data_IF_015501927484
#
_entry.id   IF_015501927484
#
_cell.length_a   1.000
_cell.length_b   1.000
_cell.length_c   1.000
_cell.angle_alpha   90.00
_cell.angle_beta   90.00
_cell.angle_gamma   90.00
#
_symmetry.space_group_name_H-M   'P 1'
#
loop_
_entity.id
_entity.type
_entity.pdbx_description
1 polymer ?
#
# COMPACT_ATOMS: atom_id res chain seq x y z
N UNK A 1 -17.78 -17.19 -4.67
CA UNK A 1 -18.65 -16.68 -4.56
C UNK A 1 -20.03 -16.71 -4.01
N UNK A 2 -20.27 -16.70 -2.61
CA UNK A 2 -21.91 -17.44 -2.32
C UNK A 2 -22.93 -16.97 -3.18
N UNK A 3 -23.52 -17.74 -3.86
CA UNK A 3 -25.01 -16.81 -4.07
C UNK A 3 -26.06 -16.56 -3.52
N UNK A 4 -26.15 -16.62 -1.98
CA UNK A 4 -26.93 -16.23 -1.25
C UNK A 4 -26.68 -14.13 -0.98
N UNK A 5 -25.26 -14.42 -0.92
CA UNK A 5 -24.64 -13.37 -1.10
C UNK A 5 -25.11 -12.00 -2.51
N UNK A 6 -25.79 -12.82 -3.63
CA UNK A 6 -25.83 -12.05 -4.49
C UNK A 6 -26.81 -11.83 -4.99
N UNK A 7 -27.96 -12.48 -4.14
CA UNK A 7 -29.13 -12.10 -3.91
C UNK A 7 -29.92 -10.95 -2.70
N UNK A 8 -29.12 -10.78 -1.97
CA UNK A 8 -29.13 -9.87 -1.15
C UNK A 8 -29.31 -8.41 -1.40
N UNK A 9 -29.95 -7.74 -0.76
CA UNK A 9 -30.14 -6.10 -1.60
C UNK A 9 -28.92 -5.06 -1.21
N UNK A 10 -28.79 -4.35 -2.38
CA UNK A 10 -27.11 -3.80 -2.82
C UNK A 10 -26.64 -3.13 -1.59
N UNK A 11 -27.19 -2.73 -0.75
CA UNK A 11 -26.75 -1.89 0.31
C UNK A 11 -25.88 -2.90 1.25
N UNK A 12 -26.45 -3.78 1.76
CA UNK A 12 -26.15 -4.73 2.25
C UNK A 12 -25.00 -5.58 1.97
N UNK A 13 -24.80 -5.78 0.25
CA UNK A 13 -23.40 -6.11 -0.42
C UNK A 13 -22.27 -5.10 -0.39
N UNK A 14 -22.77 -4.02 -0.46
CA UNK A 14 -21.44 -3.20 -0.16
C UNK A 14 -20.93 -2.82 0.83
N UNK A 15 -21.91 -3.05 2.45
CA UNK A 15 -21.41 -2.44 3.66
C UNK A 15 -20.20 -3.93 4.02
N UNK A 16 -20.79 -5.04 3.21
CA UNK A 16 -20.10 -6.15 3.57
C UNK A 16 -18.91 -6.88 2.61
N UNK A 17 -18.68 -5.85 1.75
CA UNK A 17 -17.67 -5.41 0.66
C UNK A 17 -16.64 -4.71 0.92
N UNK A 18 -17.14 -3.56 1.79
CA UNK A 18 -16.28 -2.21 2.54
C UNK A 18 -15.37 -2.86 3.58
N UNK A 19 -16.86 -3.43 4.70
CA UNK A 19 -16.29 -3.99 6.05
C UNK A 19 -15.19 -5.23 5.81
N UNK A 20 -15.40 -6.14 4.68
CA UNK A 20 -14.23 -7.01 4.74
C UNK A 20 -13.01 -6.67 3.81
N UNK A 21 -13.08 -5.67 2.89
CA UNK A 21 -12.07 -5.29 2.48
C UNK A 21 -10.99 -3.90 3.37
N UNK A 22 -11.86 -3.71 4.60
CA UNK A 22 -11.40 -2.36 5.61
C UNK A 22 -10.72 -3.05 6.50
N UNK A 23 -11.61 -4.62 6.67
CA UNK A 23 -11.00 -5.21 7.82
C UNK A 23 -9.64 -6.14 7.67
N UNK A 24 -9.67 -6.34 6.15
CA UNK A 24 -8.64 -7.21 5.83
C UNK A 24 -7.46 -6.41 5.00
N UNK A 25 -7.75 -5.55 4.79
CA UNK A 25 -7.02 -4.38 3.86
C UNK A 25 -6.02 -3.14 5.12
N UNK A 26 -7.07 -2.82 5.86
CA UNK A 26 -6.47 -1.82 7.03
C UNK A 26 -5.40 -2.49 7.39
N UNK A 27 -5.61 -3.42 9.04
CA UNK A 27 -4.55 -4.18 9.31
C UNK A 27 -3.13 -4.25 8.61
N UNK A 28 -3.49 -4.55 7.12
CA UNK A 28 -2.10 -5.22 6.08
C UNK A 28 -1.62 -3.42 5.52
N UNK A 29 -2.14 -2.56 5.36
CA UNK A 29 -2.06 -1.57 4.92
C UNK A 29 -0.88 -0.78 5.94
N UNK A 30 -1.48 -0.58 7.22
CA UNK A 30 -1.12 -0.10 8.35
C UNK A 30 0.59 -0.72 8.76
N UNK A 31 0.66 -2.05 8.60
CA UNK A 31 1.71 -2.87 8.66
C UNK A 31 2.76 -2.88 7.62
N UNK A 32 2.68 -2.80 5.80
CA UNK A 32 3.24 -2.59 4.54
C UNK A 32 3.47 -1.65 4.54
N UNK A 33 3.62 -0.66 5.28
CA UNK A 33 4.44 0.86 4.40
C UNK A 33 5.15 1.40 5.24
N UNK A 34 6.23 1.90 4.67
CA UNK A 34 7.50 2.61 5.68
C UNK A 34 7.13 3.15 6.21
N UNK A 35 7.87 3.63 7.03
CA UNK A 35 7.67 4.81 8.44
C UNK A 35 8.53 5.90 7.66
N UNK A 36 7.96 6.95 6.74
CA UNK A 36 7.87 7.79 5.85
C UNK A 36 8.18 8.98 7.06
N UNK A 37 7.64 9.03 8.11
CA UNK A 37 7.06 10.08 8.84
C UNK A 37 5.90 11.03 8.61
N UNK A 38 4.85 10.05 7.43
CA UNK A 38 3.23 10.48 7.59
C UNK A 38 2.78 10.14 8.43
N UNK A 39 1.49 11.21 9.46
CA UNK A 39 0.55 10.91 9.94
C UNK A 39 0.10 9.66 10.16
N UNK A 40 0.05 8.90 11.11
CA UNK A 40 -0.88 7.34 11.24
C UNK A 40 -2.64 8.01 10.81
N UNK A 41 -3.23 9.24 11.47
CA UNK A 41 -4.54 9.69 11.05
C UNK A 41 -4.42 9.70 9.34
N UNK A 42 -3.96 10.30 8.87
CA UNK A 42 -4.03 10.17 7.54
C UNK A 42 -3.75 8.70 6.68
N UNK A 43 -2.83 7.98 7.17
CA UNK A 43 -3.32 6.69 6.85
C UNK A 43 -4.12 6.13 7.35
N UNK A 44 -5.12 5.99 8.25
CA UNK A 44 -6.00 5.75 8.77
C UNK A 44 -7.48 5.95 7.74
N UNK A 45 -7.30 7.23 7.15
CA UNK A 45 -8.58 7.85 6.17
C UNK A 45 -8.44 7.20 5.16
N UNK A 46 -7.01 6.92 4.37
CA UNK A 46 -7.08 6.62 2.95
C UNK A 46 -7.58 5.17 2.73
N UNK A 47 -7.50 4.00 4.19
CA UNK A 47 -8.01 2.79 3.98
C UNK A 47 -9.32 2.50 3.56
N UNK A 48 -10.35 3.51 4.35
CA UNK A 48 -11.69 3.32 4.26
C UNK A 48 -11.95 4.13 3.08
N UNK A 49 -11.60 4.98 2.20
CA UNK A 49 -11.91 5.80 1.06
C UNK A 49 -10.97 5.25 -0.14
N UNK A 50 -9.69 3.94 -0.15
CA UNK A 50 -9.72 3.34 -1.41
C UNK A 50 -10.88 1.71 -1.51
N UNK A 51 -11.01 1.53 0.23
CA UNK A 51 -11.91 0.32 0.32
C UNK A 51 -13.77 0.55 -0.59
N UNK A 52 -14.34 2.04 0.04
CA UNK A 52 -15.34 2.41 -0.76
C UNK A 52 -15.15 2.75 -2.54
N UNK A 53 -13.93 3.15 -2.61
CA UNK A 53 -14.05 3.39 -4.29
C UNK A 53 -13.96 1.92 -5.01
N UNK A 54 -13.25 0.82 -4.56
CA UNK A 54 -13.02 -0.29 -5.11
C UNK A 54 -14.48 -1.16 -4.89
N UNK A 55 -15.08 -0.82 -3.75
CA UNK A 55 -16.06 -1.82 -3.36
C UNK A 55 -17.24 -1.20 -4.15
N UNK A 56 -17.30 0.07 -4.61
CA UNK A 56 -17.87 0.54 -5.27
C UNK A 56 -18.73 0.20 -7.01
N UNK A 57 -16.82 0.08 -7.37
CA UNK A 57 -16.89 -0.07 -8.52
C UNK A 57 -16.65 -2.24 -9.03
N UNK A 58 -16.59 -2.50 -7.93
CA UNK A 58 -17.39 -4.13 -7.92
C UNK A 58 -18.71 -4.30 -7.88
N UNK A 59 -19.45 -3.40 -6.78
CA UNK A 59 -20.97 -3.04 -6.85
C UNK A 59 -21.15 -3.07 -8.79
N UNK A 60 -20.91 -1.84 -9.33
CA UNK A 60 -21.46 -1.32 -10.16
C UNK A 60 -21.41 -2.42 -11.62
N UNK A 61 -20.01 -3.05 -11.31
CA UNK A 61 -19.53 -4.35 -12.89
C UNK A 61 -20.55 -5.94 -12.02
N UNK A 62 -20.84 -5.55 -11.21
CA UNK A 62 -21.24 -6.89 -10.61
C UNK A 62 -22.77 -7.02 -11.17
N UNK A 63 -23.50 -5.58 -10.60
CA UNK A 63 -24.81 -5.27 -10.90
C UNK A 63 -25.52 -5.81 -12.53
N UNK A 64 -24.29 -5.53 -13.52
CA UNK A 64 -24.35 -6.15 -14.70
C UNK A 64 -24.69 -7.56 -14.92
N UNK A 65 -23.79 -8.11 -14.51
CA UNK A 65 -24.04 -9.61 -14.07
C UNK A 65 -25.59 -10.22 -13.46
N UNK A 66 -25.76 -9.63 -12.29
CA UNK A 66 -26.94 -9.62 -11.89
C UNK A 66 -28.33 -9.73 -13.18
N UNK A 67 -28.60 -8.43 -13.40
CA UNK A 67 -29.62 -8.38 -14.24
C UNK A 67 -29.42 -9.62 -15.32
N UNK A 68 -28.47 -10.05 -15.96
CA UNK A 68 -28.12 -11.33 -16.69
C UNK A 68 -28.58 -12.32 -16.39
N UNK A 69 -27.99 -12.75 -15.21
CA UNK A 69 -28.46 -13.57 -14.46
C UNK A 69 -29.46 -14.07 -13.91
N UNK A 70 -30.56 -12.77 -13.65
CA UNK A 70 -31.71 -13.37 -13.01
C UNK A 70 -32.54 -13.09 -14.49
N UNK A 71 -32.48 -12.87 -15.63
CA UNK A 71 -32.88 -12.68 -16.79
C UNK A 71 -33.08 -14.27 -17.47
N UNK A 72 -32.09 -15.08 -17.08
CA UNK A 72 -31.89 -16.39 -17.20
C UNK A 72 -32.73 -17.20 -16.13
N UNK A 73 -32.79 -16.48 -15.00
CA UNK A 73 -33.93 -17.31 -14.18
C UNK A 73 -35.45 -17.08 -14.38
N UNK A 74 -35.64 -16.20 -15.15
CA UNK A 74 -36.87 -15.16 -15.55
C UNK A 74 -37.57 -16.66 -16.09
N UNK A 75 -39.30 -16.73 -15.21
CA UNK A 75 -40.04 -18.00 -15.52
C UNK A 75 -40.17 -19.14 -15.11
N UNK A 76 -38.95 -19.04 -14.24
CA UNK A 76 -38.89 -20.13 -13.11
C UNK A 76 -39.36 -20.37 -11.97
N UNK A 77 -39.91 -21.62 -11.18
CA UNK A 77 -40.63 -21.57 -9.50
C UNK A 77 -39.59 -21.43 -8.41
N UNK A 78 -39.94 -21.29 -7.53
CA UNK A 78 -38.57 -20.65 -6.13
C UNK A 78 -37.45 -22.05 -6.29
N UNK A 79 -38.50 -22.98 -6.22
CA UNK A 79 -37.41 -24.51 -5.85
C UNK A 79 -36.96 -25.25 -7.00
N UNK A 80 -37.40 -24.89 -8.41
CA UNK A 80 -37.05 -25.04 -9.36
C UNK A 80 -35.83 -24.27 -9.72
N UNK A 81 -35.27 -22.89 -9.82
CA UNK A 81 -34.75 -21.95 -9.43
C UNK A 81 -33.29 -22.42 -8.55
N UNK A 82 -33.61 -23.40 -7.23
CA UNK A 82 -32.45 -23.80 -6.36
C UNK A 82 -32.09 -24.38 -6.89
N UNK A 83 -32.85 -25.45 -7.45
CA UNK A 83 -32.53 -26.60 -7.96
C UNK A 83 -31.62 -26.33 -9.55
N UNK A 84 -31.81 -25.67 -10.51
CA UNK A 84 -31.09 -24.77 -11.64
C UNK A 84 -29.70 -24.21 -11.05
N UNK A 85 -29.29 -23.75 -9.69
CA UNK A 85 -28.72 -23.34 -9.35
C UNK A 85 -27.86 -24.41 -8.68
N UNK A 86 -27.95 -25.07 -7.85
CA UNK A 86 -27.37 -26.15 -7.45
C UNK A 86 -26.82 -26.79 -8.77
N UNK A 87 -27.62 -27.47 -9.26
CA UNK A 87 -27.50 -28.20 -10.61
C UNK A 87 -25.98 -27.54 -11.45
N UNK A 88 -25.83 -26.21 -11.47
CA UNK A 88 -25.35 -25.28 -12.53
C UNK A 88 -23.89 -25.13 -11.68
N UNK A 89 -23.30 -25.71 -10.30
CA UNK A 89 -22.35 -25.51 -9.67
C UNK A 89 -21.73 -26.68 -9.09
N UNK A 90 -22.36 -27.60 -8.12
CA UNK A 90 -22.32 -29.02 -8.02
C UNK A 90 -23.41 -30.65 -7.70
N UNK A 91 -24.76 -29.78 -8.22
CA UNK A 91 -25.85 -30.63 -8.04
C UNK A 91 -25.62 -31.87 -8.86
N UNK A 92 -26.34 -32.84 -9.04
CA UNK A 92 -26.97 -33.85 -10.16
C UNK A 92 -27.58 -33.02 -11.64
N UNK A 93 -27.53 -33.57 -12.29
CA UNK A 93 -27.94 -33.18 -14.01
C UNK A 93 -29.47 -33.28 -13.33
N UNK A 94 -30.10 -32.47 -13.77
CA UNK A 94 -31.53 -32.24 -13.10
C UNK A 94 -32.26 -33.14 -14.14
N UNK A 95 -33.78 -33.88 -14.24
CA UNK A 95 -34.41 -34.68 -15.33
C UNK A 95 -35.42 -33.74 -15.61
N UNK A 96 -35.93 -32.40 -15.26
CA UNK A 96 -36.87 -31.62 -15.78
C UNK A 96 -35.93 -30.82 -17.03
N UNK A 97 -36.57 -30.87 -17.96
CA UNK A 97 -36.41 -30.03 -19.22
C UNK A 97 -36.18 -29.01 -19.24
N UNK A 98 -37.04 -27.77 -18.54
CA UNK A 98 -36.58 -26.40 -18.54
C UNK A 98 -35.86 -26.10 -17.30
N UNK A 99 -35.48 -26.79 -16.54
CA UNK A 99 -34.68 -27.15 -15.43
C UNK A 99 -33.29 -27.34 -16.09
N UNK A 100 -32.79 -28.64 -16.46
CA UNK A 100 -31.58 -28.36 -17.40
C UNK A 100 -31.52 -27.58 -18.40
N UNK A 101 -32.31 -26.80 -19.30
CA UNK A 101 -31.68 -25.65 -20.13
C UNK A 101 -31.77 -24.54 -19.56
N UNK A 102 -32.13 -24.10 -18.10
CA UNK A 102 -31.90 -22.83 -17.57
C UNK A 102 -30.36 -23.59 -16.94
N UNK A 103 -30.02 -24.22 -16.25
CA UNK A 103 -28.72 -25.13 -15.62
C UNK A 103 -27.80 -24.63 -16.45
N UNK A 104 -27.84 -25.20 -18.00
CA UNK A 104 -26.88 -25.07 -18.95
C UNK A 104 -26.79 -23.68 -19.15
N UNK A 105 -27.63 -23.02 -19.39
CA UNK A 105 -27.19 -21.24 -20.23
C UNK A 105 -27.29 -20.72 -18.99
N UNK A 106 -27.17 -21.07 -17.46
CA UNK A 106 -26.28 -20.23 -16.19
C UNK A 106 -24.73 -20.63 -16.06
N UNK A 107 -24.59 -22.19 -16.13
CA UNK A 107 -23.20 -22.59 -16.41
C UNK A 107 -22.67 -22.13 -17.52
N UNK A 108 -22.89 -21.55 -18.30
CA UNK A 108 -22.23 -21.20 -19.80
C UNK A 108 -22.24 -19.48 -19.63
N UNK A 109 -22.87 -19.30 -18.95
CA UNK A 109 -22.81 -17.43 -18.75
C UNK A 109 -21.81 -17.36 -17.35
N UNK A 110 -22.04 -18.44 -16.54
CA UNK A 110 -20.81 -18.08 -15.34
C UNK A 110 -18.98 -19.30 -16.36
N UNK A 111 -19.30 -19.31 -16.72
CA UNK A 111 -18.08 -20.28 -18.06
C UNK A 111 -17.12 -19.10 -19.11
N UNK A 112 -18.44 -18.50 -19.66
CA UNK A 112 -18.29 -17.70 -20.58
C UNK A 112 -17.96 -16.02 -20.40
N UNK A 113 -18.34 -15.55 -19.40
CA UNK A 113 -17.91 -14.27 -18.54
C UNK A 113 -16.59 -13.95 -17.76
N UNK A 114 -16.15 -15.76 -17.21
CA UNK A 114 -14.59 -16.15 -16.86
C UNK A 114 -13.61 -16.17 -17.78
N UNK A 115 -13.68 -16.80 -18.84
CA UNK A 115 -12.90 -16.51 -19.94
C UNK A 115 -13.05 -15.76 -20.90
N UNK A 116 -14.07 -14.98 -20.88
CA UNK A 116 -13.69 -13.72 -21.25
C UNK A 116 -12.94 -12.48 -21.02
N UNK A 117 -12.27 -12.84 -19.63
CA UNK A 117 -11.49 -11.98 -19.06
C UNK A 117 -9.97 -11.58 -19.82
N UNK A 118 -9.65 -10.66 -20.12
CA UNK A 118 -8.48 -10.18 -21.42
C UNK A 118 -7.30 -10.49 -21.13
N UNK A 119 -6.57 -11.32 -21.95
CA UNK A 119 -5.25 -12.00 -21.24
C UNK A 119 -4.34 -10.95 -20.65
N UNK A 120 -4.60 -9.93 -20.78
CA UNK A 120 -3.83 -8.81 -19.74
C UNK A 120 -4.46 -8.28 -18.50
N UNK A 121 -5.30 -8.61 -18.28
CA UNK A 121 -5.99 -8.85 -17.17
C UNK A 121 -5.54 -10.31 -16.50
N UNK A 122 -4.94 -11.37 -17.34
CA UNK A 122 -4.44 -12.42 -16.54
C UNK A 122 -3.01 -12.30 -16.20
N UNK A 123 -2.54 -11.64 -16.80
CA UNK A 123 -1.04 -11.37 -16.90
C UNK A 123 -1.06 -10.32 -15.31
N UNK A 124 -1.92 -9.43 -15.76
CA UNK A 124 -1.82 -8.38 -14.56
C UNK A 124 -1.69 -9.24 -13.23
N UNK A 125 -3.08 -10.06 -12.81
CA UNK A 125 -2.92 -11.11 -11.83
C UNK A 125 -2.08 -11.42 -11.46
N UNK A 126 -0.52 -12.69 -12.19
CA UNK A 126 0.09 -13.16 -11.84
C UNK A 126 1.39 -12.07 -11.15
N UNK A 127 1.43 -10.77 -11.81
CA UNK A 127 2.54 -9.77 -11.94
C UNK A 127 2.54 -9.38 -10.20
N UNK A 128 0.89 -8.84 -9.95
CA UNK A 128 0.71 -8.37 -8.98
C UNK A 128 1.23 -8.95 -7.70
N UNK A 129 1.65 -10.57 -7.37
CA UNK A 129 2.09 -11.61 -6.56
C UNK A 129 3.82 -11.62 -6.31
N UNK A 130 3.95 -11.67 -7.73
CA UNK A 130 5.30 -11.39 -7.85
C UNK A 130 5.61 -10.01 -7.67
N UNK A 131 5.03 -8.79 -7.74
CA UNK A 131 5.88 -7.80 -7.17
C UNK A 131 5.94 -7.73 -5.74
N UNK A 132 4.44 -8.33 -5.14
CA UNK A 132 4.65 -8.38 -3.50
C UNK A 132 5.87 -9.10 -3.12
N UNK A 133 6.21 -10.24 -3.81
CA UNK A 133 7.79 -11.26 -3.65
C UNK A 133 9.01 -10.82 -3.49
N UNK A 134 8.96 -9.62 -5.02
CA UNK A 134 9.55 -8.61 -5.13
C UNK A 134 10.27 -7.69 -4.29
N UNK A 135 8.71 -7.24 -3.33
CA UNK A 135 9.39 -6.18 -2.51
C UNK A 135 9.63 -7.08 -0.81
N UNK A 136 8.88 -8.23 -0.79
CA UNK A 136 9.57 -8.88 0.36
C UNK A 136 11.10 -9.01 0.55
N UNK A 137 11.53 -9.87 -0.80
CA UNK A 137 12.77 -9.51 -1.24
C UNK A 137 13.98 -8.48 -0.94
N UNK A 138 13.27 -7.26 -1.44
CA UNK A 138 13.93 -6.07 -1.04
C UNK A 138 14.17 -5.36 0.22
N UNK A 139 12.99 -5.67 1.11
CA UNK A 139 12.75 -5.67 2.81
C UNK A 139 13.71 -6.58 3.22
N UNK A 140 14.31 -7.82 2.99
CA UNK A 140 14.91 -8.32 3.71
C UNK A 140 16.44 -8.44 3.42
N UNK A 141 16.54 -7.72 1.97
CA UNK A 141 17.85 -7.25 2.49
C UNK A 141 18.32 -5.56 2.61
N UNK A 142 17.06 -5.02 3.09
CA UNK A 142 17.30 -3.88 4.34
C UNK A 142 16.57 -4.34 5.73
N UNK A 143 17.44 -5.75 6.08
CA UNK A 143 17.04 -6.08 7.49
C UNK A 143 15.56 -5.84 7.85
N UNK A 144 14.99 -5.59 7.47
CA UNK A 144 12.92 -5.32 8.44
C UNK A 144 12.90 -6.25 7.77
N UNK A 145 13.11 -7.47 8.74
CA UNK A 145 12.37 -9.04 8.75
C UNK A 145 10.97 -9.22 9.08
N UNK A 146 10.31 -8.43 9.51
CA UNK A 146 8.89 -8.58 9.67
C UNK A 146 8.04 -8.03 8.85
N UNK A 147 8.24 -7.07 8.29
CA UNK A 147 7.63 -6.28 7.03
C UNK A 147 7.93 -6.96 5.71
N UNK A 148 9.31 -7.89 5.47
CA UNK A 148 9.68 -8.90 4.50
C UNK A 148 8.93 -10.43 4.82
N UNK A 149 8.56 -10.75 6.09
CA UNK A 149 7.77 -11.76 6.15
C UNK A 149 5.79 -11.47 5.89
N UNK A 150 5.47 -9.98 6.24
CA UNK A 150 4.73 -9.65 6.24
C UNK A 150 4.04 -9.48 4.62
N UNK A 151 4.92 -9.00 3.40
CA UNK A 151 4.66 -9.22 2.13
C UNK A 151 5.02 -10.50 1.52
N UNK A 152 5.95 -11.37 2.25
CA UNK A 152 5.62 -12.71 1.63
C UNK A 152 4.33 -13.41 1.74
N UNK A 153 3.70 -12.69 3.40
CA UNK A 153 2.35 -13.46 3.62
C UNK A 153 1.27 -13.35 2.57
N UNK A 154 0.77 -12.24 1.67
CA UNK A 154 0.49 -11.59 0.88
C UNK A 154 0.74 -11.99 -0.36
N UNK A 155 1.57 -12.29 -0.74
CA UNK A 155 2.24 -13.07 -1.58
C UNK A 155 1.60 -14.98 -1.96
N UNK A 156 2.22 -14.89 -0.77
CA UNK A 156 1.25 -16.37 -0.55
C UNK A 156 0.03 -16.71 -0.67
N UNK A 157 -0.86 -15.48 -0.04
CA UNK A 157 -2.13 -15.96 -0.17
C UNK A 157 -3.01 -15.11 -0.82
N UNK A 158 -2.21 -14.38 -1.75
CA UNK A 158 -2.64 -14.16 -3.28
C UNK A 158 -2.32 -14.97 -4.21
N UNK A 159 -1.59 -15.51 -4.39
CA UNK A 159 -1.11 -17.03 -4.83
C UNK A 159 -2.20 -17.82 -4.91
N UNK A 160 -2.75 -18.48 -3.50
CA UNK A 160 -3.48 -20.04 -3.04
C UNK A 160 -5.07 -19.18 -3.42
N UNK A 161 -5.32 -17.48 -3.47
CA UNK A 161 -6.28 -17.45 -4.19
C UNK A 161 -6.32 -17.26 -5.63
N UNK A 162 -5.60 -16.81 -7.10
CA UNK A 162 -5.56 -17.30 -8.13
C UNK A 162 -5.63 -18.68 -8.23
N UNK A 163 -4.86 -19.72 -7.69
CA UNK A 163 -5.03 -21.17 -8.33
C UNK A 163 -6.55 -21.79 -7.21
N UNK A 164 -7.40 -21.01 -6.47
CA UNK A 164 -8.18 -21.31 -6.10
C UNK A 164 -9.25 -20.86 -7.16
N UNK A 165 -9.03 -19.86 -7.93
CA UNK A 165 -10.17 -19.71 -8.87
C UNK A 165 -9.73 -20.01 -9.73
N UNK A 166 -8.57 -20.36 -10.24
CA UNK A 166 -8.16 -21.16 -11.77
C UNK A 166 -8.93 -23.15 -11.33
N UNK A 167 -8.76 -23.68 -10.08
CA UNK A 167 -9.31 -24.67 -9.82
C UNK A 167 -10.75 -24.53 -9.97
N UNK A 168 -11.54 -23.84 -9.50
CA UNK A 168 -12.97 -23.65 -9.28
C UNK A 168 -13.49 -23.32 -11.16
N UNK A 169 -12.86 -22.63 -11.87
CA UNK A 169 -12.92 -22.45 -13.04
C UNK A 169 -13.15 -23.47 -13.98
N UNK A 170 -12.15 -24.58 -13.43
CA UNK A 170 -11.49 -25.93 -14.24
C UNK A 170 -13.06 -26.47 -13.73
N UNK A 171 -13.43 -26.73 -12.62
CA UNK A 171 -14.16 -27.48 -12.18
C UNK A 171 -16.01 -27.32 -12.74
N UNK A 172 -16.09 -25.81 -13.10
CA UNK A 172 -17.32 -25.41 -13.57
C UNK A 172 -17.42 -26.17 -14.82
N UNK A 173 -16.08 -25.69 -16.02
CA UNK A 173 -16.20 -26.26 -17.00
C UNK A 173 -16.26 -27.50 -17.35
N UNK A 174 -15.67 -29.29 -16.37
CA UNK A 174 -16.13 -30.22 -15.91
C UNK A 174 -17.56 -30.21 -16.35
N UNK A 175 -18.37 -29.41 -15.03
CA UNK A 175 -19.53 -29.49 -14.88
C UNK A 175 -20.60 -29.19 -16.07
N UNK A 176 -20.49 -27.82 -16.79
CA UNK A 176 -20.43 -27.30 -17.99
C UNK A 176 -21.10 -28.70 -18.94
N UNK A 177 -19.41 -29.73 -19.21
CA UNK A 177 -19.47 -30.32 -20.47
C UNK A 177 -20.45 -31.47 -19.73
N UNK A 178 -20.83 -32.07 -18.79
CA UNK A 178 -21.40 -33.35 -18.68
C UNK A 178 -22.97 -32.52 -18.48
N UNK A 179 -23.44 -31.15 -18.03
CA UNK A 179 -24.49 -31.33 -18.35
C UNK A 179 -25.07 -30.61 -19.59
N UNK A 180 -24.05 -30.42 -20.99
CA UNK A 180 -24.17 -30.52 -22.01
C UNK A 180 -24.42 -31.94 -22.61
N UNK A 181 -23.73 -32.53 -22.45
CA UNK A 181 -23.68 -34.29 -22.33
C UNK A 181 -25.10 -34.91 -22.23
N UNK A 182 -25.89 -34.84 -21.04
CA UNK A 182 -27.09 -34.89 -20.68
C UNK A 182 -27.75 -34.28 -21.49
N UNK A 183 -27.56 -32.83 -21.72
CA UNK A 183 -29.10 -32.45 -22.68
C UNK A 183 -29.00 -32.64 -24.10
N UNK A 184 -27.60 -32.50 -24.55
CA UNK A 184 -27.68 -33.68 -26.09
C UNK A 184 -28.33 -34.83 -26.25
N UNK A 185 -28.90 -35.85 -24.60
CA UNK A 185 -28.98 -37.05 -24.95
C UNK A 185 -30.78 -36.35 -24.54
N UNK A 186 -31.06 -35.66 -23.82
CA UNK A 186 -32.58 -35.79 -23.31
C UNK A 186 -33.56 -34.55 -24.10
N UNK A 187 -32.72 -33.39 -24.65
CA UNK A 187 -33.40 -32.17 -25.62
C UNK A 187 -33.31 -32.50 -27.00
N UNK A 188 -31.76 -32.86 -27.35
CA UNK A 188 -31.95 -33.18 -28.91
C UNK A 188 -30.80 -32.06 -29.58
N UNK A 189 -31.16 -30.66 -28.82
CA UNK A 189 -30.22 -29.50 -28.93
C UNK A 189 -30.31 -29.10 -28.04
N UNK A 190 -28.50 -28.43 -28.34
CA UNK A 190 -27.70 -27.96 -26.82
C UNK A 190 -28.04 -26.52 -26.59
N UNK A 191 -28.86 -25.80 -25.64
CA UNK A 191 -29.32 -24.43 -25.06
C UNK A 191 -28.25 -23.32 -25.32
N UNK A 192 -27.95 -22.83 -26.26
CA UNK A 192 -27.27 -22.19 -26.69
C UNK A 192 -27.25 -20.11 -26.17
N UNK A 193 -26.44 -19.97 -25.07
CA UNK A 193 -26.65 -18.42 -25.10
C UNK A 193 -26.66 -17.46 -26.57
N UNK A 194 -26.98 -16.14 -26.95
CA UNK A 194 -26.64 -15.80 -27.71
C UNK A 194 -25.56 -14.67 -27.24
N UNK A 195 -24.96 -14.09 -28.19
CA UNK A 195 -23.89 -13.39 -28.49
C UNK A 195 -24.09 -12.04 -27.39
N UNK A 196 -25.40 -11.58 -27.38
CA UNK A 196 -26.27 -10.28 -26.71
C UNK A 196 -26.49 -10.74 -25.59
N UNK A 197 -26.60 -11.64 -24.93
CA UNK A 197 -26.89 -12.26 -23.39
C UNK A 197 -25.82 -12.40 -22.54
N UNK A 198 -24.72 -12.23 -23.18
CA UNK A 198 -23.24 -11.96 -22.18
C UNK A 198 -22.75 -10.64 -21.83
N UNK A 199 -23.01 -10.41 -20.78
CA UNK A 199 -22.82 -9.23 -19.99
C UNK A 199 -21.36 -8.58 -20.83
N UNK A 200 -21.21 -7.12 -21.06
CA UNK A 200 -20.05 -6.92 -21.78
C UNK A 200 -18.81 -6.43 -20.65
N UNK A 201 -17.52 -7.09 -21.04
CA UNK A 201 -16.60 -7.49 -19.82
C UNK A 201 -16.00 -6.31 -19.86
N UNK A 202 -15.43 -5.34 -20.92
CA UNK A 202 -14.83 -4.09 -20.02
C UNK A 202 -16.13 -2.84 -19.63
N UNK A 203 -15.91 -2.10 -17.91
CA UNK A 203 -16.61 -1.63 -18.01
C UNK A 203 -16.25 -0.30 -18.60
N UNK A 204 -17.70 0.50 -19.41
CA UNK A 204 -17.85 1.65 -20.08
C UNK A 204 -16.28 2.34 -19.68
N UNK A 205 -15.83 2.96 -20.51
CA UNK A 205 -14.69 4.04 -20.44
C UNK A 205 -14.98 5.21 -19.74
N UNK A 206 -16.40 5.97 -19.84
CA UNK A 206 -16.88 6.72 -18.33
C UNK A 206 -17.14 6.19 -17.21
N UNK A 207 -17.42 4.69 -16.73
CA UNK A 207 -17.36 4.55 -15.39
C UNK A 207 -15.98 4.38 -15.17
N UNK A 208 -14.86 3.60 -15.95
CA UNK A 208 -13.67 4.16 -15.72
C UNK A 208 -13.56 4.98 -14.99
N UNK A 209 -13.62 5.90 -15.47
CA UNK A 209 -12.93 7.67 -15.64
C UNK A 209 -13.81 8.57 -15.00
N UNK A 210 -15.11 8.07 -14.40
CA UNK A 210 -15.99 8.38 -12.88
C UNK A 210 -15.26 7.66 -11.68
N UNK A 211 -15.06 6.52 -11.65
CA UNK A 211 -14.20 5.73 -10.60
C UNK A 211 -12.45 6.14 -10.26
N UNK A 212 -12.10 6.42 -11.48
CA UNK A 212 -10.51 7.12 -11.27
C UNK A 212 -10.71 8.49 -10.30
N UNK A 213 -11.84 9.77 -11.66
CA UNK A 213 -11.95 10.40 -10.76
C UNK A 213 -12.73 10.58 -9.49
N UNK A 214 -13.40 9.83 -8.99
CA UNK A 214 -13.80 9.45 -7.28
C UNK A 214 -12.57 9.20 -6.83
N UNK A 215 -11.81 8.26 -7.14
CA UNK A 215 -10.48 7.94 -6.13
C UNK A 215 -9.45 8.60 -6.06
N UNK A 216 -9.58 9.81 -7.16
CA UNK A 216 -8.53 10.90 -6.98
C UNK A 216 -9.03 12.11 -6.25
N UNK A 217 -9.98 12.42 -6.36
CA UNK A 217 -10.63 13.61 -5.44
C UNK A 217 -10.91 12.76 -3.62
N UNK A 218 -11.13 11.70 -3.42
CA UNK A 218 -11.69 11.47 -2.26
C UNK A 218 -10.26 11.51 -1.94
N UNK A 219 -8.85 10.75 -2.36
CA UNK A 219 -7.29 11.11 -2.11
C UNK A 219 -6.96 12.49 -1.64
N UNK A 220 -7.33 13.20 -2.34
CA UNK A 220 -6.95 14.69 -2.46
C UNK A 220 -7.88 15.56 -1.31
N UNK A 221 -9.72 14.80 -0.97
CA UNK A 221 -10.35 15.60 -0.01
C UNK A 221 -9.55 14.40 1.58
N UNK A 222 -8.99 13.53 1.38
CA UNK A 222 -8.49 12.97 2.20
C UNK A 222 -7.56 13.38 3.25
N UNK A 223 -6.38 14.09 1.82
CA UNK A 223 -5.18 14.27 2.20
C UNK A 223 -5.32 15.60 2.77
N UNK A 224 -6.42 16.95 2.09
CA UNK A 224 -6.28 18.00 3.02
C UNK A 224 -6.91 18.27 3.94
N UNK A 225 -7.80 16.69 4.38
CA UNK A 225 -8.37 16.94 5.46
C UNK A 225 -7.64 16.47 6.64
N UNK A 226 -6.47 15.59 6.44
CA UNK A 226 -5.60 14.74 6.85
C UNK A 226 -4.68 16.33 7.70
N UNK A 227 -4.44 17.26 6.69
CA UNK A 227 -3.42 17.99 6.85
C UNK A 227 -4.02 19.79 7.50
N UNK A 228 -5.37 19.54 7.42
CA UNK A 228 -6.27 20.65 8.29
C UNK A 228 -6.42 20.52 9.70
N UNK A 229 -6.63 18.33 9.95
CA UNK A 229 -6.87 17.95 11.31
C UNK A 229 -5.38 18.37 12.32
N UNK A 230 -3.99 18.42 11.21
CA UNK A 230 -2.81 18.46 11.77
C UNK A 230 -2.18 19.62 12.45
N UNK A 231 -3.33 21.10 11.40
CA UNK A 231 -3.32 22.07 12.07
C UNK A 231 -4.08 22.50 13.61
N UNK A 232 -5.13 21.37 13.26
CA UNK A 232 -6.17 21.90 14.29
C UNK A 232 -6.37 21.62 16.13
N UNK A 233 -5.18 20.20 15.96
CA UNK A 233 -4.65 19.79 17.33
C UNK A 233 -3.75 20.07 18.11
N UNK A 234 -3.75 21.04 19.20
CA UNK A 234 -2.28 21.20 20.33
C UNK A 234 -3.11 20.25 21.68
N UNK A 235 -2.03 19.75 21.68
CA UNK A 235 -1.78 18.78 22.77
C UNK A 235 -2.74 17.58 22.98
N UNK A 236 -2.26 16.35 22.72
CA UNK A 236 -2.53 15.26 23.32
C UNK A 236 -1.85 14.28 22.66
N UNK A 237 -0.71 13.68 23.39
CA UNK A 237 -0.31 12.12 22.75
C UNK A 237 0.46 11.83 22.12
N UNK A 238 0.82 12.84 20.95
CA UNK A 238 1.06 12.32 18.83
C UNK A 238 3.14 13.67 18.99
N UNK A 239 2.90 14.44 20.36
CA UNK A 239 4.30 15.01 20.42
C UNK A 239 5.53 14.09 20.23
N UNK A 240 5.71 12.88 21.36
CA UNK A 240 6.91 12.30 21.02
C UNK A 240 7.32 11.99 19.91
N UNK A 241 7.26 11.36 18.88
CA UNK A 241 7.40 11.30 17.35
C UNK A 241 7.77 12.24 16.60
N UNK A 242 7.38 13.39 16.35
CA UNK A 242 7.56 14.90 15.48
C UNK A 242 8.49 15.49 15.77
N UNK A 243 8.91 15.40 17.43
CA UNK A 243 9.78 15.86 17.97
C UNK A 243 11.53 15.30 17.78
N UNK A 244 11.16 14.13 17.91
CA UNK A 244 11.59 13.00 17.37
C UNK A 244 12.30 13.01 15.97
N UNK A 245 11.69 13.07 15.23
CA UNK A 245 11.59 13.39 13.79
C UNK A 245 12.56 14.52 13.39
N UNK A 246 12.04 15.63 14.14
CA UNK A 246 12.80 17.12 14.01
C UNK A 246 14.69 16.86 14.59
N UNK A 247 14.76 16.16 15.97
CA UNK A 247 16.08 15.62 16.56
C UNK A 247 16.80 14.75 15.36
N UNK A 248 16.11 14.01 14.56
CA UNK A 248 16.64 13.03 13.57
C UNK A 248 17.18 13.73 12.67
N UNK A 249 16.42 14.99 12.24
CA UNK A 249 16.88 15.72 11.00
C UNK A 249 17.60 16.87 10.79
N UNK A 250 18.20 16.91 12.47
CA UNK A 250 19.54 17.51 12.91
C UNK A 250 20.52 16.66 12.64
N UNK A 251 20.37 15.31 12.41
CA UNK A 251 21.51 14.12 11.69
C UNK A 251 21.49 14.41 10.54
N UNK A 252 20.77 14.38 9.92
CA UNK A 252 21.15 14.19 8.15
C UNK A 252 21.57 15.50 8.16
N UNK A 253 21.81 16.53 8.51
CA UNK A 253 23.38 17.31 8.35
C UNK A 253 24.40 16.99 8.13
N UNK A 254 24.88 15.76 8.72
CA UNK A 254 26.20 15.04 9.17
C UNK A 254 26.34 14.39 7.98
N UNK A 255 25.65 13.87 7.56
CA UNK A 255 25.63 12.48 6.52
C UNK A 255 25.63 13.35 5.03
N UNK A 256 24.83 14.24 4.87
CA UNK A 256 24.83 14.92 3.29
C UNK A 256 26.56 15.50 3.25
N UNK A 257 27.24 15.83 4.59
CA UNK A 257 28.28 16.84 4.11
C UNK A 257 29.22 16.08 4.59
N UNK A 258 29.72 15.05 4.40
CA UNK A 258 31.26 14.35 4.54
C UNK A 258 32.49 15.17 4.58
N UNK A 259 32.27 16.28 3.44
CA UNK A 259 33.44 17.05 2.96
C UNK A 259 33.63 18.44 4.08
N UNK A 260 32.58 18.50 4.57
CA UNK A 260 32.49 18.82 5.56
C UNK A 260 32.54 18.74 7.29
N UNK A 261 32.69 16.80 7.46
CA UNK A 261 33.02 16.27 8.54
C UNK A 261 34.30 16.06 8.81
N UNK A 262 35.33 15.64 7.68
CA UNK A 262 36.66 15.50 7.48
C UNK A 262 37.56 16.64 8.03
N UNK A 263 38.70 16.04 9.09
CA UNK A 263 39.66 16.69 9.49
C UNK A 263 40.65 17.33 8.44
N UNK A 264 41.14 16.25 7.80
CA UNK A 264 41.42 16.75 6.51
C UNK A 264 40.88 18.13 5.88
N UNK A 265 40.19 18.15 5.47
CA UNK A 265 39.59 19.38 4.81
C UNK A 265 39.38 20.62 5.38
N UNK A 266 39.91 20.91 6.63
CA UNK A 266 39.89 22.21 7.19
C UNK A 266 41.30 23.09 6.64
N UNK A 267 42.21 22.44 6.27
CA UNK A 267 43.20 22.85 5.99
C UNK A 267 43.08 23.93 4.53
N UNK A 268 44.27 24.83 4.39
CA UNK A 268 44.11 25.63 2.81
C UNK A 268 43.82 24.08 1.73
N UNK A 269 42.65 24.31 1.06
CA UNK A 269 42.39 23.49 -0.38
C UNK A 269 41.55 22.83 -0.39
N UNK A 270 40.77 22.85 1.16
CA UNK A 270 39.22 22.53 1.14
C UNK A 270 37.90 23.04 1.02
N UNK A 271 36.51 22.95 1.76
CA UNK A 271 35.28 23.81 1.44
C UNK A 271 35.62 25.05 1.99
N UNK A 272 34.89 26.11 1.26
CA UNK A 272 35.37 27.11 1.75
C UNK A 272 34.72 27.05 3.59
N UNK A 273 35.35 28.56 3.44
CA UNK A 273 34.84 28.79 5.52
C UNK A 273 33.49 29.23 5.77
N UNK A 274 32.54 30.24 4.71
CA UNK A 274 31.31 30.13 4.23
C UNK A 274 30.13 29.00 4.73
N UNK A 275 30.97 28.05 3.63
CA UNK A 275 30.59 26.58 3.77
C UNK A 275 30.39 26.23 5.10
N UNK A 276 31.50 26.06 5.97
CA UNK A 276 31.63 25.43 7.64
C UNK A 276 30.68 26.36 8.38
N UNK A 277 30.47 27.86 7.81
CA UNK A 277 29.86 28.43 8.40
C UNK A 277 28.05 28.47 8.45
N UNK A 278 27.93 28.28 7.41
CA UNK A 278 26.99 27.99 7.01
C UNK A 278 25.86 26.74 7.23
N UNK A 279 26.46 25.72 7.48
CA UNK A 279 26.89 24.21 7.90
C UNK A 279 26.11 24.69 9.60
N UNK A 280 27.02 25.00 10.47
CA UNK A 280 26.78 25.46 11.58
C UNK A 280 25.55 26.50 11.82
N UNK A 281 25.38 27.27 11.00
CA UNK A 281 24.12 28.15 10.81
C UNK A 281 23.00 27.21 10.81
N UNK A 282 22.73 25.92 10.03
CA UNK A 282 21.97 24.96 9.79
C UNK A 282 21.31 24.09 11.15
N UNK A 283 22.76 23.49 11.68
CA UNK A 283 22.60 22.79 13.01
C UNK A 283 21.89 23.82 14.29
N UNK A 284 22.44 24.84 14.10
CA UNK A 284 21.98 25.61 14.82
C UNK A 284 20.04 26.21 15.14
N UNK A 285 19.91 26.23 13.73
CA UNK A 285 18.69 26.43 13.23
C UNK A 285 17.44 25.35 13.88
N UNK A 286 18.36 24.03 13.40
CA UNK A 286 17.37 22.51 13.19
C UNK A 286 17.28 22.71 15.20
N UNK A 287 18.83 22.84 15.93
CA UNK A 287 18.55 22.68 17.25
C UNK A 287 17.29 23.67 17.76
N UNK A 288 17.38 24.60 17.41
CA UNK A 288 16.24 25.64 18.11
C UNK A 288 14.90 25.28 17.85
N UNK A 289 14.59 24.72 17.28
CA UNK A 289 13.46 23.58 17.04
C UNK A 289 12.82 22.63 17.46
N UNK A 290 13.70 22.02 18.47
CA UNK A 290 13.80 21.02 19.57
C UNK A 290 13.36 21.24 20.76
N UNK A 291 11.58 21.36 20.98
CA UNK A 291 11.17 21.96 22.31
C UNK A 291 11.64 20.71 23.55
N UNK A 292 11.66 19.67 23.24
CA UNK A 292 11.42 18.34 24.52
C UNK A 292 12.46 18.55 25.15
N UNK A 293 12.15 18.75 26.43
CA UNK A 293 13.12 19.04 27.47
C UNK A 293 14.13 18.11 27.92
N UNK A 294 14.49 17.06 27.28
CA UNK A 294 15.11 15.33 27.43
C UNK A 294 15.81 15.77 26.33
N UNK A 295 15.72 16.18 25.60
CA UNK A 295 16.46 16.42 23.77
C UNK A 295 17.00 17.88 23.46
N UNK A 296 16.25 18.56 23.99
CA UNK A 296 16.69 20.44 23.75
C UNK A 296 18.27 20.61 24.53
N UNK A 297 18.31 20.18 25.41
CA UNK A 297 20.03 20.01 26.02
C UNK A 297 21.10 19.61 25.48
N UNK A 298 20.84 18.41 24.73
CA UNK A 298 21.65 17.70 23.43
C UNK A 298 21.72 18.40 22.47
N UNK A 299 20.36 18.92 21.84
CA UNK A 299 20.70 19.26 20.35
C UNK A 299 21.40 20.56 20.28
N UNK A 300 20.83 21.36 21.90
CA UNK A 300 21.96 22.44 21.82
C UNK A 300 23.54 22.54 22.03
N UNK A 301 24.03 21.75 22.70
CA UNK A 301 25.10 20.88 22.77
C UNK A 301 25.54 20.98 21.47
N UNK A 302 24.93 19.87 20.99
CA UNK A 302 25.90 19.99 18.79
C UNK A 302 25.66 20.94 18.35
N UNK A 303 24.43 21.93 18.78
CA UNK A 303 24.73 23.45 17.95
C UNK A 303 26.07 24.09 18.24
N UNK A 304 26.44 24.10 19.95
CA UNK A 304 27.62 24.76 20.45
C UNK A 304 29.01 23.53 19.82
N UNK A 305 28.68 22.47 19.89
CA UNK A 305 30.03 22.20 19.25
C UNK A 305 30.67 22.35 17.89
N UNK A 306 29.32 22.51 16.70
CA UNK A 306 29.10 22.59 15.80
C UNK A 306 30.02 23.96 15.15
N UNK A 307 29.91 25.27 16.43
CA UNK A 307 30.40 26.37 16.71
C UNK A 307 31.63 26.76 16.80
N UNK A 308 32.27 25.69 17.43
CA UNK A 308 33.80 25.19 18.10
C UNK A 308 34.22 24.51 17.00
N UNK A 309 33.79 23.99 16.11
CA UNK A 309 33.94 23.25 15.01
C UNK A 309 34.40 24.39 13.98
N UNK A 310 33.64 25.24 13.64
CA UNK A 310 33.87 26.14 13.12
C UNK A 310 34.95 27.44 13.17
N UNK A 311 35.13 27.28 14.74
CA UNK A 311 36.07 28.45 15.36
C UNK A 311 37.82 27.99 15.39
N UNK A 312 37.58 26.43 15.17
CA UNK A 312 38.85 25.46 14.84
C UNK A 312 39.53 25.73 13.20
N UNK A 313 38.62 25.69 12.12
CA UNK A 313 38.75 26.08 10.85
C UNK A 313 39.51 27.76 10.82
N UNK A 314 38.32 28.49 10.99
CA UNK A 314 38.66 30.13 10.78
C UNK A 314 40.03 29.88 11.54
N UNK A 315 40.24 29.28 12.80
CA UNK A 315 41.91 29.40 13.19
C UNK A 315 42.79 29.05 12.67
N UNK A 316 42.86 27.76 12.11
CA UNK A 316 44.09 26.93 10.89
C UNK A 316 43.82 28.16 9.88
N UNK A 317 43.24 28.11 9.50
CA UNK A 317 42.92 29.22 8.48
C UNK A 317 43.65 30.08 8.54
N UNK A 318 43.79 31.25 9.39
CA UNK A 318 43.99 32.43 9.66
C UNK A 318 45.43 32.74 9.63
N UNK A 319 45.93 31.27 10.28
CA UNK A 319 47.61 31.60 10.14
C UNK A 319 48.45 30.31 10.10
N UNK A 320 48.91 29.92 8.93
CA UNK A 320 49.53 29.01 8.34
C UNK A 320 50.78 28.68 9.45
N UNK A 321 50.09 27.68 10.72
CA UNK A 321 51.11 27.07 11.37
C UNK A 321 51.85 26.22 10.79
N UNK A 322 52.95 25.71 11.88
CA UNK A 322 54.00 24.51 11.68
C UNK A 322 53.06 23.43 10.59
N UNK A 323 53.50 22.68 10.20
CA UNK A 323 53.01 20.78 9.85
C UNK A 323 52.31 20.21 11.53
N UNK A 324 53.26 20.68 12.39
CA UNK A 324 52.92 19.98 13.64
C UNK A 324 51.34 20.38 14.43
N UNK A 325 51.34 22.09 14.19
CA UNK A 325 50.09 23.05 14.35
C UNK A 325 48.84 22.10 14.14
N UNK A 326 49.20 22.26 12.85
CA UNK A 326 48.05 21.92 11.81
C UNK A 326 47.45 20.51 11.70
N UNK A 327 48.52 19.22 12.38
CA UNK A 327 48.07 17.70 12.82
C UNK A 327 47.40 18.19 14.00
N UNK A 328 47.91 18.92 15.03
CA UNK A 328 47.00 19.35 16.40
C UNK A 328 45.75 19.79 16.19
N UNK A 329 45.35 21.09 15.01
CA UNK A 329 43.99 21.31 15.00
C UNK A 329 43.25 20.21 14.58
N UNK A 330 43.84 19.66 13.76
CA UNK A 330 42.89 18.06 13.23
C UNK A 330 42.33 17.20 13.81
N UNK A 331 43.37 16.94 14.75
CA UNK A 331 42.93 16.02 16.03
C UNK A 331 42.31 16.61 16.60
N UNK A 332 42.30 18.10 17.56
CA UNK A 332 41.21 18.98 17.81
C UNK A 332 39.68 19.00 17.17
N UNK A 333 39.52 18.93 15.92
CA UNK A 333 38.44 19.04 14.84
C UNK A 333 38.02 17.82 15.11
N UNK A 334 38.35 16.93 14.61
CA UNK A 334 38.37 15.26 14.55
C UNK A 334 37.32 15.37 15.95
N UNK A 335 37.63 15.27 17.14
CA UNK A 335 37.30 14.81 18.53
C UNK A 335 36.49 15.74 18.33
N UNK A 336 36.02 17.04 18.01
CA UNK A 336 34.36 17.47 18.28
C UNK A 336 33.32 16.96 17.20
N UNK A 337 33.81 16.76 15.95
CA UNK A 337 32.95 15.74 15.59
C UNK A 337 32.73 14.59 15.61
N UNK A 338 33.58 13.72 16.51
CA UNK A 338 33.23 12.56 17.13
C UNK A 338 32.29 12.69 18.13
N UNK A 339 32.49 14.11 18.83
CA UNK A 339 31.62 14.23 20.36
C UNK A 339 30.25 14.67 19.83
N UNK A 340 30.14 15.21 18.21
CA UNK A 340 28.40 15.70 17.62
C UNK A 340 28.20 14.10 18.21
N UNK A 341 28.90 13.38 17.23
CA UNK A 341 28.14 11.92 16.89
C UNK A 341 27.49 11.14 18.18
N UNK A 342 28.47 11.51 18.99
CA UNK A 342 27.97 10.74 20.23
C UNK A 342 26.82 11.29 21.09
N UNK A 343 26.88 12.19 20.98
CA UNK A 343 25.19 13.02 21.53
C UNK A 343 24.07 12.94 20.86
N UNK A 344 24.62 13.14 19.33
CA UNK A 344 23.82 12.51 18.00
C UNK A 344 23.11 11.15 18.43
N UNK A 345 23.84 9.79 18.77
CA UNK A 345 23.44 8.62 18.87
C UNK A 345 22.53 8.42 20.22
N UNK A 346 23.15 9.24 20.93
CA UNK A 346 21.92 9.44 22.20
C UNK A 346 20.87 9.74 22.12
N UNK A 347 20.76 10.88 21.48
CA UNK A 347 19.14 11.44 20.90
C UNK A 347 18.17 10.23 19.96
N UNK A 348 18.98 9.54 19.30
CA UNK A 348 18.72 8.34 18.68
C UNK A 348 18.27 7.12 19.49
N UNK A 349 18.80 7.13 20.13
CA UNK A 349 18.82 5.98 21.88
C UNK A 349 17.00 5.95 22.79
N UNK A 350 17.43 7.58 22.79
CA UNK A 350 16.18 8.16 23.24
C UNK A 350 14.90 8.33 22.48
N UNK A 351 14.92 8.35 20.94
CA UNK A 351 13.57 8.68 19.98
C UNK A 351 13.48 6.99 19.77
N UNK A 352 13.88 5.99 19.95
CA UNK A 352 13.99 4.42 19.22
C UNK A 352 13.59 3.42 21.03
N UNK A 353 13.93 4.18 21.71
CA UNK A 353 13.53 3.54 23.31
C UNK A 353 12.02 4.13 23.73
#
# INVERSE_FOLDING_TARGET
MNIRLLLAPRWVRWLVMVALMTAIGGPLWIFLMPDDGSDWTARAVQIPVLSIGVATLLIVVQERFRQSFLAVLDGLDATQRRQAIEASQRGAAPTEAPVLSAAVRLCTLLVGTRLRTPTWARWVAYLVPAGAALIAVARLVDHDVWRAMAWLAVAVLMAVIFWWDARTLRRLQQQLNLLRATAASSLGEVPTLAESEYPAVTPSRKVWLIVVGVVIAMSVIASAAAYLMERAQPGHGITGRSECGKAIATLAVFSEREDLTDSQSIVPGGPSLADYEKWSNEIRTRAAQVTRSDLAPRAQHIAELSGQAVSVVRETRKVPGTQREQLQQQVVYAKLIAHMYDEAAVVLDVCHS
#
